data_IF_953667080529
#
_entry.id   IF_953667080529
#
_cell.length_a   1.000
_cell.length_b   1.000
_cell.length_c   1.000
_cell.angle_alpha   90.00
_cell.angle_beta   90.00
_cell.angle_gamma   90.00
#
_symmetry.space_group_name_H-M   'P 1'
#
loop_
_entity.id
_entity.type
_entity.pdbx_description
1 polymer ?
#
# COMPACT_ATOMS: atom_id res chain seq x y z
N UNK A 1 54.28 -7.12 1.83
CA UNK A 1 54.03 -8.52 0.61
C UNK A 1 53.05 -9.07 0.87
N UNK A 2 52.05 -9.29 -0.74
CA UNK A 2 50.70 -10.10 -0.64
C UNK A 2 51.61 -11.84 -0.80
N UNK A 3 51.12 -12.66 -0.23
CA UNK A 3 50.75 -14.11 -0.89
C UNK A 3 49.64 -14.44 -1.97
N UNK A 4 50.12 -15.24 -2.96
CA UNK A 4 49.62 -15.16 -4.11
C UNK A 4 48.40 -16.24 -4.01
N UNK A 5 47.00 -15.97 -4.74
CA UNK A 5 46.40 -17.04 -4.97
C UNK A 5 47.57 -17.93 -5.67
N UNK A 6 47.15 -19.34 -5.66
CA UNK A 6 47.32 -20.73 -6.69
C UNK A 6 46.02 -20.50 -8.06
N UNK A 7 46.71 -20.87 -8.99
CA UNK A 7 45.99 -20.95 -9.79
C UNK A 7 45.94 -22.52 -11.17
N UNK A 8 45.03 -22.85 -11.19
CA UNK A 8 44.51 -23.42 -12.63
C UNK A 8 45.05 -24.83 -13.16
N UNK A 9 44.19 -25.86 -13.23
CA UNK A 9 44.58 -27.19 -14.69
C UNK A 9 43.61 -27.92 -14.06
N UNK A 10 43.35 -28.95 -15.19
CA UNK A 10 42.05 -28.72 -16.20
C UNK A 10 42.13 -30.54 -17.09
N UNK A 11 40.98 -29.91 -17.10
CA UNK A 11 40.56 -31.89 -18.31
C UNK A 11 39.64 -32.58 -17.33
N UNK A 12 38.63 -33.55 -18.34
CA UNK A 12 38.57 -33.52 -19.58
C UNK A 12 37.54 -34.29 -20.03
N UNK A 13 36.86 -34.51 -20.90
CA UNK A 13 35.27 -34.66 -21.26
C UNK A 13 35.64 -35.85 -22.03
N UNK A 14 34.25 -36.90 -21.55
CA UNK A 14 34.00 -37.52 -23.27
C UNK A 14 32.65 -37.79 -22.99
N UNK A 15 32.05 -38.52 -23.99
CA UNK A 15 30.23 -38.92 -24.61
C UNK A 15 30.73 -40.03 -25.26
N UNK A 16 29.41 -40.53 -26.15
CA UNK A 16 28.02 -41.17 -25.68
C UNK A 16 28.20 -42.73 -26.30
N UNK A 17 27.16 -43.23 -25.29
CA UNK A 17 26.48 -44.49 -25.85
C UNK A 17 25.14 -45.04 -24.62
N UNK A 18 24.19 -46.00 -24.99
CA UNK A 18 23.55 -45.49 -26.53
C UNK A 18 22.64 -46.53 -26.49
N UNK A 19 21.56 -46.68 -27.23
CA UNK A 19 20.54 -47.88 -27.35
C UNK A 19 19.60 -48.53 -25.90
N UNK A 20 18.48 -49.13 -26.32
CA UNK A 20 17.49 -49.33 -27.18
C UNK A 20 16.63 -49.00 -26.48
N UNK A 21 14.85 -49.15 -27.27
CA UNK A 21 14.30 -48.74 -28.38
C UNK A 21 13.10 -49.81 -29.06
N UNK A 22 12.15 -48.82 -29.55
CA UNK A 22 10.77 -49.42 -30.24
C UNK A 22 9.74 -50.54 -29.90
N UNK A 23 8.73 -49.43 -29.96
CA UNK A 23 7.42 -50.32 -31.03
C UNK A 23 6.76 -50.95 -30.16
N UNK A 24 5.16 -50.68 -30.99
CA UNK A 24 4.30 -50.12 -31.77
C UNK A 24 2.49 -51.03 -31.56
N UNK A 25 1.74 -50.10 -32.13
CA UNK A 25 0.48 -50.66 -32.11
C UNK A 25 -0.69 -49.40 -32.50
N UNK A 26 -0.92 -49.15 -33.82
CA UNK A 26 -2.36 -48.83 -33.82
C UNK A 26 -3.71 -49.67 -34.36
N UNK A 27 -4.93 -49.27 -34.28
CA UNK A 27 -5.71 -49.52 -34.89
C UNK A 27 -7.03 -48.88 -34.88
N UNK A 28 -7.74 -48.55 -36.15
CA UNK A 28 -9.14 -47.77 -36.27
C UNK A 28 -10.41 -48.78 -36.76
N UNK A 29 -11.28 -48.91 -36.90
CA UNK A 29 -12.18 -47.87 -37.64
C UNK A 29 -13.26 -47.86 -36.89
N UNK A 30 -13.89 -46.25 -37.07
CA UNK A 30 -14.58 -45.93 -38.12
C UNK A 30 -15.90 -46.82 -38.39
N UNK A 31 -17.53 -46.90 -38.25
CA UNK A 31 -17.68 -45.30 -38.30
C UNK A 31 -19.64 -45.38 -37.91
N UNK A 32 -20.25 -43.88 -37.60
CA UNK A 32 -21.67 -43.95 -37.55
C UNK A 32 -22.21 -42.89 -36.98
N UNK A 33 -23.23 -42.57 -37.57
CA UNK A 33 -23.80 -40.86 -37.48
C UNK A 33 -25.34 -41.23 -37.46
N UNK A 34 -26.59 -40.02 -37.15
CA UNK A 34 -26.29 -38.81 -36.21
C UNK A 34 -27.68 -39.32 -34.64
N UNK A 35 -27.32 -38.46 -33.83
CA UNK A 35 -28.96 -38.04 -33.20
C UNK A 35 -28.63 -36.60 -32.75
N UNK A 36 -29.70 -36.28 -32.86
CA UNK A 36 -30.19 -35.28 -32.56
C UNK A 36 -30.96 -34.58 -31.25
N UNK A 37 -29.98 -33.53 -30.51
CA UNK A 37 -30.60 -32.20 -29.48
C UNK A 37 -29.76 -31.14 -29.36
N UNK A 38 -30.72 -30.42 -29.79
CA UNK A 38 -31.16 -29.15 -29.49
C UNK A 38 -30.48 -28.36 -28.65
N UNK A 39 -30.33 -27.03 -29.20
CA UNK A 39 -29.34 -25.74 -28.17
C UNK A 39 -30.49 -25.68 -27.43
N UNK A 40 -30.02 -25.17 -25.72
CA UNK A 40 -30.10 -24.05 -25.25
C UNK A 40 -29.34 -23.34 -24.58
N UNK A 41 -29.13 -22.33 -24.99
CA UNK A 41 -27.82 -21.21 -24.54
C UNK A 41 -27.78 -21.32 -22.80
N UNK A 42 -27.03 -21.13 -22.22
CA UNK A 42 -26.62 -20.75 -21.07
C UNK A 42 -26.47 -18.57 -20.72
N UNK A 43 -27.82 -18.90 -20.51
CA UNK A 43 -27.51 -17.53 -20.11
C UNK A 43 -26.46 -16.31 -19.53
N UNK A 44 -26.10 -15.77 -20.47
CA UNK A 44 -24.95 -14.54 -19.33
C UNK A 44 -26.06 -14.04 -18.70
N UNK A 45 -25.45 -13.98 -17.18
CA UNK A 45 -26.00 -13.13 -16.46
C UNK A 45 -25.01 -11.94 -16.52
N UNK A 46 -26.33 -11.24 -16.80
CA UNK A 46 -25.95 -9.34 -17.22
C UNK A 46 -25.66 -9.22 -15.63
N UNK A 47 -24.12 -8.96 -15.48
CA UNK A 47 -23.74 -7.67 -14.50
C UNK A 47 -25.01 -6.46 -14.83
N UNK A 48 -25.92 -6.09 -14.20
CA UNK A 48 -26.14 -4.61 -13.86
C UNK A 48 -24.86 -3.44 -13.52
N UNK A 49 -24.94 -2.89 -14.48
CA UNK A 49 -23.89 -1.91 -14.01
C UNK A 49 -24.77 -0.99 -12.51
N UNK A 50 -23.66 -1.02 -11.19
CA UNK A 50 -23.75 -0.54 -10.26
C UNK A 50 -23.72 1.06 -10.74
N UNK A 51 -24.62 2.29 -10.82
CA UNK A 51 -24.76 3.40 -10.85
C UNK A 51 -23.58 3.84 -10.12
N UNK A 52 -22.37 4.73 -10.46
CA UNK A 52 -21.92 5.25 -9.68
C UNK A 52 -22.28 6.55 -8.91
N UNK A 53 -22.16 5.83 -7.54
CA UNK A 53 -22.18 7.01 -6.02
C UNK A 53 -21.71 7.70 -7.17
N UNK A 54 -22.12 8.93 -6.19
CA UNK A 54 -21.45 10.51 -6.76
C UNK A 54 -20.72 10.21 -4.95
N UNK A 55 -18.95 10.39 -5.61
CA UNK A 55 -18.20 10.46 -4.29
C UNK A 55 -17.83 11.75 -4.05
N UNK A 56 -18.40 12.02 -2.92
CA UNK A 56 -18.17 13.36 -1.91
C UNK A 56 -17.09 13.96 -2.33
N UNK A 57 -16.30 14.68 -3.09
CA UNK A 57 -15.08 15.40 -3.52
C UNK A 57 -15.26 17.04 -2.95
N UNK A 58 -13.93 17.05 -1.59
CA UNK A 58 -14.09 18.61 -1.77
C UNK A 58 -13.43 19.31 -2.07
N UNK A 59 -13.97 20.51 -3.26
CA UNK A 59 -12.46 21.32 -3.43
C UNK A 59 -11.74 22.40 -2.93
N UNK A 60 -10.77 22.42 -2.84
CA UNK A 60 -9.83 23.89 -1.83
C UNK A 60 -8.75 24.43 -2.77
N UNK A 61 -8.34 25.29 -2.25
CA UNK A 61 -7.18 26.11 -2.60
C UNK A 61 -5.96 25.46 -1.53
N UNK A 62 -4.95 25.73 -2.89
CA UNK A 62 -3.60 25.36 -1.69
C UNK A 62 -3.61 26.04 -0.53
N UNK A 63 -3.60 27.25 -0.19
CA UNK A 63 -3.52 28.30 1.25
C UNK A 63 -4.82 27.65 2.44
N UNK A 64 -5.78 26.82 1.70
CA UNK A 64 -6.23 26.32 2.80
C UNK A 64 -5.98 25.29 2.93
N UNK A 65 -4.75 24.45 2.74
CA UNK A 65 -4.76 23.25 2.72
C UNK A 65 -4.30 22.70 4.36
N UNK A 66 -3.92 23.85 5.22
CA UNK A 66 -3.10 23.46 6.52
C UNK A 66 -4.66 23.56 7.38
N UNK A 67 -5.73 24.49 6.95
CA UNK A 67 -6.76 24.61 8.06
C UNK A 67 -7.76 23.31 7.79
N UNK A 68 -7.52 22.76 6.86
CA UNK A 68 -8.51 21.60 6.25
C UNK A 68 -7.55 20.10 6.89
N UNK A 69 -6.54 20.28 6.53
CA UNK A 69 -6.02 18.85 6.82
C UNK A 69 -5.44 18.93 8.13
N UNK A 70 -4.94 20.33 8.76
CA UNK A 70 -4.09 19.87 10.46
C UNK A 70 -4.96 20.67 11.22
N UNK A 71 -5.64 21.75 10.88
CA UNK A 71 -6.84 21.92 12.00
C UNK A 71 -8.21 21.49 11.83
N UNK A 72 -8.70 20.77 11.01
CA UNK A 72 -9.90 20.28 10.45
C UNK A 72 -10.89 21.05 11.13
N UNK A 73 -10.78 22.58 10.01
CA UNK A 73 -11.43 23.75 9.92
C UNK A 73 -13.16 23.65 9.60
N UNK A 74 -13.69 23.65 10.46
CA UNK A 74 -15.44 22.88 10.38
C UNK A 74 -15.57 20.95 10.45
N UNK A 75 -14.56 20.64 11.00
CA UNK A 75 -14.52 19.08 11.88
C UNK A 75 -14.75 18.29 10.54
N UNK A 76 -15.17 18.78 9.28
CA UNK A 76 -15.69 17.62 8.55
C UNK A 76 -14.80 15.90 8.26
N UNK A 77 -13.39 16.41 8.34
CA UNK A 77 -12.70 15.38 8.42
C UNK A 77 -12.90 14.63 10.05
N UNK A 78 -13.24 14.58 10.76
CA UNK A 78 -13.06 13.84 12.26
C UNK A 78 -15.03 13.47 11.95
N UNK A 79 -15.74 14.35 11.37
CA UNK A 79 -17.16 13.73 11.07
C UNK A 79 -17.06 12.76 10.50
N UNK A 80 -16.31 12.69 9.32
CA UNK A 80 -16.41 11.52 8.09
C UNK A 80 -16.24 10.36 8.76
N UNK A 81 -15.43 10.37 9.72
CA UNK A 81 -14.71 9.29 10.64
C UNK A 81 -13.66 8.91 9.98
N UNK A 82 -13.76 9.56 8.73
CA UNK A 82 -12.20 8.95 7.84
C UNK A 82 -11.30 9.64 7.72
N UNK A 83 -9.96 9.26 7.40
CA UNK A 83 -8.17 9.56 6.71
C UNK A 83 -8.67 10.70 5.28
N UNK A 84 -7.52 12.35 5.22
CA UNK A 84 -8.35 12.09 3.45
C UNK A 84 -7.10 11.98 2.84
N UNK A 85 -8.15 11.49 1.50
CA UNK A 85 -6.98 10.98 0.06
C UNK A 85 -6.90 12.88 -0.15
N UNK A 86 -5.50 13.31 -0.52
CA UNK A 86 -5.72 14.80 -1.19
C UNK A 86 -5.19 14.17 -2.92
N UNK A 87 -6.14 14.98 -3.85
CA UNK A 87 -5.73 14.55 -5.25
C UNK A 87 -4.83 16.00 -5.53
N UNK A 88 -4.08 16.26 -5.95
CA UNK A 88 -3.12 17.30 -6.20
C UNK A 88 -2.40 17.03 -7.61
N UNK A 89 -2.95 17.92 -8.46
CA UNK A 89 -2.18 17.30 -10.53
C UNK A 89 -1.12 18.17 -10.68
N UNK A 90 -1.30 19.28 -9.17
CA UNK A 90 0.41 20.38 -9.66
C UNK A 90 1.05 19.61 -8.55
N UNK A 91 1.38 18.57 -7.72
CA UNK A 91 2.60 18.10 -6.88
C UNK A 91 2.83 19.34 -5.90
N UNK A 92 2.10 20.30 -5.63
CA UNK A 92 2.34 21.27 -4.83
C UNK A 92 2.20 21.05 -3.48
N UNK A 93 1.26 20.19 -3.11
CA UNK A 93 1.09 19.95 -2.01
C UNK A 93 1.97 18.73 -1.37
N UNK A 94 2.71 17.82 -2.54
CA UNK A 94 3.67 16.70 -1.87
C UNK A 94 4.83 17.84 -1.32
N UNK A 95 5.10 18.64 -1.77
CA UNK A 95 6.18 19.67 -1.98
C UNK A 95 6.31 20.57 -0.34
N UNK A 96 5.02 20.82 -0.74
CA UNK A 96 4.29 21.69 0.64
C UNK A 96 4.67 21.06 1.69
N UNK A 97 4.13 19.89 2.19
CA UNK A 97 3.88 18.75 3.27
C UNK A 97 5.61 18.21 3.96
N UNK A 98 6.07 18.60 2.77
CA UNK A 98 7.69 17.89 3.30
C UNK A 98 8.46 19.20 4.39
N UNK A 99 7.75 20.27 3.76
CA UNK A 99 7.93 21.50 4.70
C UNK A 99 7.25 21.52 5.95
N UNK A 100 6.34 20.93 6.31
CA UNK A 100 5.39 20.86 7.15
C UNK A 100 6.31 19.72 8.36
N UNK A 101 5.69 19.71 9.66
CA UNK A 101 5.94 19.32 10.60
C UNK A 101 5.49 17.89 10.26
N UNK A 102 5.68 16.56 9.23
CA UNK A 102 5.08 15.50 9.23
C UNK A 102 6.43 14.45 8.85
N UNK A 103 5.64 12.94 9.37
CA UNK A 103 6.46 11.78 8.95
C UNK A 103 5.75 11.64 7.70
N UNK A 104 6.88 12.08 6.51
CA UNK A 104 6.42 11.64 4.86
C UNK A 104 7.22 10.84 4.67
N UNK A 105 6.53 9.65 3.65
CA UNK A 105 7.16 8.48 3.00
C UNK A 105 6.52 8.54 1.91
N UNK A 106 7.32 8.21 1.25
CA UNK A 106 7.50 8.26 -0.61
C UNK A 106 7.51 6.96 -1.47
N UNK A 107 6.13 6.61 -1.69
CA UNK A 107 5.75 5.28 -2.44
C UNK A 107 6.64 4.99 -3.78
N UNK A 108 7.00 5.32 -3.88
CA UNK A 108 8.03 5.33 -4.92
C UNK A 108 9.75 5.36 -4.80
N UNK A 109 9.71 5.92 -3.44
CA UNK A 109 11.31 5.77 -2.58
C UNK A 109 11.58 4.49 -2.18
N UNK A 110 12.22 3.39 -2.82
CA UNK A 110 12.66 1.99 -1.90
C UNK A 110 12.90 2.26 -0.59
N UNK A 111 14.06 3.80 -0.20
CA UNK A 111 14.21 3.95 0.63
C UNK A 111 13.48 4.42 1.87
N UNK A 112 12.17 4.89 1.54
CA UNK A 112 10.95 5.30 2.44
C UNK A 112 10.06 4.27 2.73
N UNK A 113 10.21 3.64 1.77
CA UNK A 113 9.69 2.09 2.01
C UNK A 113 10.26 0.50 2.33
N UNK A 114 11.60 1.25 3.41
CA UNK A 114 12.38 0.00 3.85
C UNK A 114 11.24 -0.03 5.36
N UNK A 115 11.04 -1.63 6.19
CA UNK A 115 10.07 -1.70 6.95
C UNK A 115 10.24 -0.72 8.22
N UNK A 116 11.69 -0.85 8.59
CA UNK A 116 12.06 0.54 10.12
C UNK A 116 11.40 1.61 9.52
N UNK A 117 12.07 2.14 8.58
CA UNK A 117 11.19 3.56 7.76
C UNK A 117 9.79 4.02 8.32
N UNK A 118 9.17 2.58 7.86
CA UNK A 118 7.77 2.49 7.69
C UNK A 118 7.36 2.79 8.95
N UNK A 119 7.91 1.57 9.85
CA UNK A 119 7.81 1.48 11.51
C UNK A 119 7.72 2.82 12.39
N UNK A 120 9.09 3.74 12.33
CA UNK A 120 9.60 4.83 13.06
C UNK A 120 8.77 5.56 12.69
N UNK A 121 8.17 5.93 11.35
CA UNK A 121 7.34 7.09 10.53
C UNK A 121 5.91 6.81 11.60
N UNK A 122 5.44 5.69 11.90
CA UNK A 122 4.25 5.73 12.23
C UNK A 122 4.06 5.57 14.15
N UNK A 123 5.40 5.10 14.32
CA UNK A 123 5.34 4.95 15.77
C UNK A 123 5.69 6.36 16.67
N UNK A 124 6.68 7.05 15.37
CA UNK A 124 7.15 8.48 15.70
C UNK A 124 6.15 9.69 15.94
N UNK A 125 5.31 9.28 14.78
CA UNK A 125 4.06 10.00 14.85
C UNK A 125 3.03 9.87 15.43
N UNK A 126 2.65 8.81 15.95
CA UNK A 126 1.53 8.54 17.02
C UNK A 126 1.97 9.44 18.57
N UNK A 127 3.50 9.08 18.55
CA UNK A 127 3.99 9.58 19.87
C UNK A 127 3.79 10.49 20.41
N UNK A 128 4.09 11.57 19.06
CA UNK A 128 4.37 13.31 19.36
C UNK A 128 2.90 13.78 18.40
N UNK A 129 2.26 13.35 18.14
CA UNK A 129 0.53 13.55 17.57
C UNK A 129 0.74 14.04 16.13
N UNK A 130 1.55 13.50 14.97
CA UNK A 130 2.37 14.29 14.20
C UNK A 130 1.02 13.81 12.66
N UNK A 131 0.98 14.46 11.71
CA UNK A 131 0.59 13.44 10.88
C UNK A 131 1.32 12.36 10.05
N UNK A 132 0.98 11.17 9.15
CA UNK A 132 2.35 10.22 8.57
C UNK A 132 1.53 11.05 6.95
N UNK A 133 2.46 11.33 6.44
CA UNK A 133 2.50 11.06 4.85
C UNK A 133 2.80 10.56 3.87
N UNK A 134 1.25 9.39 3.18
CA UNK A 134 1.84 8.33 2.00
C UNK A 134 1.53 8.71 0.81
N UNK A 135 2.79 9.41 -0.08
CA UNK A 135 2.32 10.03 -1.02
C UNK A 135 2.46 8.47 -1.76
N UNK A 136 1.53 8.81 -3.07
CA UNK A 136 1.51 7.60 -4.22
C UNK A 136 2.39 8.20 -5.47
N UNK A 137 2.15 9.53 -5.41
CA UNK A 137 2.78 10.16 -6.66
C UNK A 137 1.71 10.37 -8.01
N UNK A 138 2.16 10.04 -9.22
CA UNK A 138 1.61 9.44 -9.93
C UNK A 138 0.68 7.99 -10.54
N UNK A 139 1.06 7.26 -9.88
CA UNK A 139 1.28 5.75 -9.72
C UNK A 139 0.24 5.22 -8.89
N UNK A 140 -0.35 4.40 -9.20
CA UNK A 140 -1.23 3.28 -8.56
C UNK A 140 -0.41 2.20 -7.67
N UNK A 141 0.09 3.15 -6.54
CA UNK A 141 0.94 2.39 -5.41
C UNK A 141 0.17 1.87 -4.42
N UNK A 142 -0.51 1.62 -4.25
CA UNK A 142 -1.40 1.65 -2.86
C UNK A 142 -1.48 -0.04 -2.36
N UNK A 143 -1.66 -0.83 -3.60
CA UNK A 143 -1.25 -2.91 -3.02
C UNK A 143 0.11 -2.71 -2.81
N UNK A 144 1.12 -2.02 -3.47
CA UNK A 144 2.75 -2.36 -3.81
C UNK A 144 3.17 -1.64 -1.94
N UNK A 145 2.35 -0.05 -2.14
CA UNK A 145 2.67 0.15 -0.67
C UNK A 145 2.29 -0.72 0.90
N UNK A 146 0.66 -1.04 0.52
CA UNK A 146 0.53 -2.24 1.64
C UNK A 146 1.11 -3.34 2.02
N UNK A 147 1.73 -3.71 0.91
CA UNK A 147 2.89 -5.15 0.61
C UNK A 147 3.99 -4.62 1.27
N UNK A 148 4.37 -3.52 1.90
CA UNK A 148 5.48 -2.79 2.37
C UNK A 148 5.55 -2.70 3.78
N UNK A 149 4.06 -2.01 4.34
CA UNK A 149 3.55 -2.26 5.75
C UNK A 149 3.10 -3.49 5.96
N UNK A 150 2.62 -4.39 5.12
CA UNK A 150 2.90 -5.71 5.85
C UNK A 150 3.92 -6.20 6.04
N UNK A 151 4.85 -6.20 5.70
CA UNK A 151 6.33 -6.40 5.64
C UNK A 151 6.96 -6.49 7.68
N UNK A 152 6.46 -5.40 8.21
CA UNK A 152 6.50 -4.62 9.21
C UNK A 152 5.40 -5.01 10.33
N UNK A 153 4.42 -5.00 9.98
CA UNK A 153 3.23 -6.19 10.71
C UNK A 153 1.88 -6.48 9.41
N UNK A 154 1.62 -7.31 9.38
CA UNK A 154 0.63 -7.93 8.87
C UNK A 154 -0.58 -7.27 9.04
N UNK A 155 -1.60 -6.46 7.70
CA UNK A 155 -2.60 -5.93 7.90
C UNK A 155 -2.00 -4.30 8.04
N UNK A 156 -0.91 -3.84 8.66
CA UNK A 156 -0.65 -2.54 9.08
C UNK A 156 -0.80 -1.26 8.75
N UNK A 157 -0.95 -1.49 7.21
CA UNK A 157 -1.83 -0.14 6.15
C UNK A 157 -3.25 0.28 6.34
N UNK A 158 -3.71 -1.54 6.47
CA UNK A 158 -5.02 -1.30 6.58
C UNK A 158 -6.09 -1.08 8.37
N UNK A 159 -5.12 -1.21 9.28
CA UNK A 159 -5.54 -1.34 10.94
C UNK A 159 -5.27 0.42 10.90
N UNK A 160 -4.04 1.29 9.94
CA UNK A 160 -3.99 2.46 10.71
C UNK A 160 -4.99 3.42 9.53
N UNK A 161 -5.59 2.74 8.16
CA UNK A 161 -6.48 3.65 7.60
C UNK A 161 -7.86 3.71 8.76
N UNK A 162 -8.54 2.29 8.96
CA UNK A 162 -9.26 2.15 10.39
C UNK A 162 -9.19 2.54 11.39
N UNK A 163 -8.17 3.17 11.60
CA UNK A 163 -7.94 3.91 13.10
C UNK A 163 -8.00 2.71 13.90
N UNK A 164 -7.73 1.34 13.94
CA UNK A 164 -7.62 0.44 14.45
C UNK A 164 -6.70 0.39 15.00
N UNK A 165 -5.15 1.10 14.63
CA UNK A 165 -4.11 0.90 15.26
C UNK A 165 -3.47 1.44 16.46
N UNK A 166 -4.97 2.38 16.53
CA UNK A 166 -5.00 3.60 18.12
C UNK A 166 -5.61 2.88 19.29
N UNK A 167 -6.54 1.94 18.59
CA UNK A 167 -7.63 1.27 19.89
C UNK A 167 -6.80 0.24 20.60
N UNK A 168 -6.72 0.55 21.52
CA UNK A 168 -6.46 -0.20 22.79
C UNK A 168 -4.91 -0.70 22.74
N UNK A 169 -4.10 0.65 22.38
CA UNK A 169 -2.72 1.03 22.34
C UNK A 169 -2.11 -0.04 21.42
N UNK A 170 -3.15 -0.66 20.21
CA UNK A 170 -1.77 -1.62 19.57
C UNK A 170 -1.05 -1.18 18.80
N UNK A 171 -0.42 0.18 18.89
CA UNK A 171 0.98 0.55 17.94
C UNK A 171 1.97 0.29 19.18
N UNK A 172 1.56 0.02 19.93
CA UNK A 172 2.57 -0.44 20.91
C UNK A 172 3.30 -1.95 20.57
N UNK A 173 2.84 -2.43 20.18
CA UNK A 173 3.30 -4.35 19.13
C UNK A 173 4.35 -3.55 18.50
N UNK A 174 4.18 -2.55 18.01
CA UNK A 174 5.37 -1.84 16.54
C UNK A 174 6.44 -1.03 17.12
N UNK A 175 6.52 -1.48 18.91
CA UNK A 175 7.91 -0.65 19.49
C UNK A 175 8.82 -1.89 19.68
N UNK A 176 9.91 -2.12 19.85
CA UNK A 176 10.68 -3.11 19.59
C UNK A 176 11.97 -2.99 21.23
N UNK A 177 12.53 -3.36 21.61
CA UNK A 177 13.04 -3.96 22.42
C UNK A 177 14.45 -2.93 22.31
N UNK A 178 14.93 -2.54 20.88
CA UNK A 178 16.28 -2.15 20.58
C UNK A 178 15.97 -0.67 20.05
N UNK A 179 14.68 0.09 20.30
CA UNK A 179 14.29 1.35 20.32
C UNK A 179 15.00 2.53 21.63
N UNK A 180 15.05 3.38 21.25
CA UNK A 180 15.66 4.22 22.68
C UNK A 180 14.50 4.05 23.51
N UNK A 181 15.11 4.05 24.63
CA UNK A 181 14.48 3.96 26.45
C UNK A 181 13.34 4.82 26.07
N UNK A 182 13.22 6.21 25.28
CA UNK A 182 11.96 6.79 25.12
C UNK A 182 10.92 6.32 24.20
N UNK A 183 10.63 5.33 23.63
CA UNK A 183 10.03 4.54 23.42
C UNK A 183 9.53 3.09 24.50
N UNK A 184 10.70 2.48 25.01
CA UNK A 184 10.35 1.29 25.96
C UNK A 184 10.00 1.64 26.97
N UNK A 185 9.50 2.82 27.85
CA UNK A 185 9.03 3.26 28.53
C UNK A 185 7.38 3.64 28.32
N UNK A 186 6.91 2.42 28.01
CA UNK A 186 5.09 3.28 27.42
C UNK A 186 4.34 3.91 28.08
N UNK A 187 4.69 4.20 29.64
CA UNK A 187 4.08 4.93 30.38
C UNK A 187 3.85 6.45 29.84
N UNK A 188 5.52 6.95 29.72
CA UNK A 188 5.90 8.54 29.48
C UNK A 188 6.06 8.44 27.95
N UNK A 189 6.16 7.31 26.50
CA UNK A 189 6.07 7.18 25.54
C UNK A 189 5.03 8.04 24.51
N UNK A 190 4.28 7.53 25.47
CA UNK A 190 2.83 7.24 24.48
C UNK A 190 1.35 8.20 25.31
N UNK A 191 2.00 9.67 25.45
CA UNK A 191 0.60 10.68 26.24
C UNK A 191 -0.41 10.71 25.38
N UNK A 192 -2.13 10.34 25.75
CA UNK A 192 -3.42 10.46 25.37
C UNK A 192 -3.80 11.58 24.27
N UNK A 193 -3.40 12.82 24.73
CA UNK A 193 -3.50 13.94 24.24
C UNK A 193 -2.82 14.19 22.97
N UNK A 194 -0.95 13.57 22.77
CA UNK A 194 -0.66 13.09 21.76
C UNK A 194 -1.46 12.37 20.65
N UNK A 195 -1.30 10.83 21.28
CA UNK A 195 -2.06 10.44 20.26
C UNK A 195 -3.49 10.48 19.57
N UNK A 196 -4.10 11.61 20.47
CA UNK A 196 -5.36 11.69 19.87
C UNK A 196 -5.07 12.85 18.60
N UNK A 197 -3.82 13.18 18.76
CA UNK A 197 -3.31 14.53 17.89
C UNK A 197 -2.87 13.81 16.04
N UNK A 198 -2.77 12.45 16.21
CA UNK A 198 -2.26 11.36 15.18
C UNK A 198 -2.68 11.35 14.06
N UNK A 199 -2.25 11.61 12.41
CA UNK A 199 -3.17 11.70 11.47
C UNK A 199 -2.33 10.98 10.47
N UNK A 200 -3.46 10.30 9.59
CA UNK A 200 -3.02 9.56 8.55
C UNK A 200 -3.45 10.65 7.26
N UNK A 201 -2.50 11.02 6.41
CA UNK A 201 -2.95 11.53 4.90
C UNK A 201 -2.25 10.79 3.71
N UNK A 202 -2.73 10.53 3.10
CA UNK A 202 -2.70 10.25 1.61
C UNK A 202 -2.70 11.08 0.29
N UNK A 203 -1.97 11.08 -0.45
CA UNK A 203 -1.43 12.07 -1.53
C UNK A 203 -1.34 11.10 -2.46
N UNK A 204 -1.87 12.00 -3.85
CA UNK A 204 -1.78 11.32 -5.25
C UNK A 204 -1.87 12.74 -6.17
N UNK A 205 -1.33 12.45 -7.16
CA UNK A 205 -0.83 13.53 -8.45
C UNK A 205 -1.72 13.02 -9.71
N UNK A 206 -2.32 11.83 -9.47
CA UNK A 206 -3.33 11.38 -10.59
C UNK A 206 -4.63 12.24 -10.36
N UNK A 207 -5.02 12.47 -11.37
CA UNK A 207 -6.47 13.32 -11.19
C UNK A 207 -7.89 11.85 -11.40
N UNK A 208 -7.57 11.14 -11.63
CA UNK A 208 -8.81 10.28 -11.15
C UNK A 208 -8.09 8.36 -10.18
N UNK A 209 -8.04 8.80 -8.98
CA UNK A 209 -7.63 7.41 -8.30
C UNK A 209 -8.58 6.48 -8.33
N UNK A 210 -7.98 5.36 -7.76
CA UNK A 210 -8.95 4.36 -7.44
C UNK A 210 -10.30 4.72 -6.97
N UNK A 211 -11.39 4.38 -7.79
CA UNK A 211 -12.89 4.64 -6.69
C UNK A 211 -12.89 3.72 -5.67
N UNK A 212 -12.30 2.65 -5.20
CA UNK A 212 -12.13 2.07 -4.18
C UNK A 212 -11.65 2.98 -2.67
N UNK A 213 -10.60 3.07 -3.10
CA UNK A 213 -9.63 4.00 -2.58
C UNK A 213 -10.25 5.09 -2.58
N UNK A 214 -11.11 5.83 -3.31
CA UNK A 214 -11.93 7.10 -3.04
C UNK A 214 -13.29 7.06 -2.26
N UNK A 215 -13.66 6.02 -2.29
CA UNK A 215 -14.82 6.00 -1.47
C UNK A 215 -14.74 5.10 0.51
N UNK A 216 -13.04 4.74 0.39
CA UNK A 216 -12.49 4.76 1.37
C UNK A 216 -12.40 5.47 2.46
N UNK A 217 -11.45 6.71 2.02
CA UNK A 217 -11.46 8.01 2.11
C UNK A 217 -11.98 9.03 2.33
N UNK A 218 -11.34 10.35 2.74
CA UNK A 218 -12.01 11.70 2.31
C UNK A 218 -11.91 12.17 1.70
N UNK A 219 -12.14 12.56 0.41
CA UNK A 219 -11.68 12.89 -0.39
C UNK A 219 -11.26 14.51 -0.68
N UNK A 220 -10.52 15.28 -1.22
CA UNK A 220 -10.32 16.40 -1.29
C UNK A 220 -9.41 16.89 -2.80
N UNK A 221 -9.51 17.56 -2.95
CA UNK A 221 -9.00 18.12 -4.33
C UNK A 221 -8.64 19.85 -4.62
N UNK A 222 -7.30 19.41 -4.56
CA UNK A 222 -6.97 20.68 -4.60
C UNK A 222 -6.67 21.54 -5.99
N UNK A 223 -6.77 22.48 -6.05
CA UNK A 223 -7.15 23.15 -7.05
C UNK A 223 -6.16 24.95 -7.67
#
# INVERSE_FOLDING_TARGET
MPPKKPVVKAGAKPKPKGATGASSGAKKPAAGAPAKATAAPAATAKEKPEEPKEIPEVKIVLKQLIDVLMNDTGDKIKESGKWPLVIDESDRVSTFLRYQDTNYLNAKNPGDMEPERIRMAIIGAIRFGKPVVLDMMDTHMFHAAADKFDVVQKGLLESVMTKDILVDQKYTSLVKDTDPDEYTDQSSAFRHGMVDGFRFILITSMASPSPELMQRMYVIRVQ
#
